data_IF_037432876131
#
_entry.id   IF_037432876131
#
_cell.length_a   1.000
_cell.length_b   1.000
_cell.length_c   1.000
_cell.angle_alpha   90.00
_cell.angle_beta   90.00
_cell.angle_gamma   90.00
#
_symmetry.space_group_name_H-M   'P 1'
#
loop_
_entity.id
_entity.type
_entity.pdbx_description
1 polymer ?
#
# COMPACT_ATOMS: atom_id res chain seq x y z
N UNK A 1 -14.63 37.01 -6.70
CA UNK A 1 -13.52 36.92 -5.88
C UNK A 1 -12.78 35.84 -6.22
N UNK A 2 -11.64 36.55 -6.81
CA UNK A 2 -10.58 35.96 -7.77
C UNK A 2 -10.40 34.46 -6.65
N UNK A 3 -9.91 33.49 -7.46
CA UNK A 3 -9.91 31.99 -6.39
C UNK A 3 -8.32 32.11 -6.61
N UNK A 4 -7.51 32.71 -5.81
CA UNK A 4 -6.17 32.55 -5.09
C UNK A 4 -5.60 31.42 -4.83
N UNK A 5 -4.36 30.94 -5.63
CA UNK A 5 -4.09 29.38 -5.59
C UNK A 5 -3.06 29.43 -4.36
N UNK A 6 -3.36 28.66 -3.25
CA UNK A 6 -1.97 28.41 -2.28
C UNK A 6 -1.17 27.00 -2.97
N UNK A 7 0.07 27.49 -2.45
CA UNK A 7 1.25 26.31 -3.11
C UNK A 7 2.16 26.46 -1.92
N UNK A 8 2.27 25.02 -1.13
CA UNK A 8 2.75 24.75 -0.15
C UNK A 8 4.13 24.23 -0.87
N UNK A 9 5.19 24.84 -0.62
CA UNK A 9 6.64 24.02 -1.20
C UNK A 9 7.44 23.42 0.42
N UNK A 10 8.10 22.15 -0.08
CA UNK A 10 9.19 21.34 0.87
C UNK A 10 8.66 21.49 2.12
N UNK A 11 7.38 20.63 1.25
CA UNK A 11 6.39 19.74 2.93
C UNK A 11 7.06 18.51 3.15
N UNK A 12 7.95 18.00 4.09
CA UNK A 12 7.99 17.18 4.30
C UNK A 12 6.74 15.77 4.42
N UNK A 13 7.04 14.39 3.95
CA UNK A 13 5.97 13.60 3.25
C UNK A 13 5.22 13.63 4.56
N UNK A 14 5.82 13.65 5.80
CA UNK A 14 5.36 12.98 7.62
C UNK A 14 4.19 14.00 7.39
N UNK A 15 4.65 15.43 7.05
CA UNK A 15 3.65 16.49 7.16
C UNK A 15 2.67 16.76 6.23
N UNK A 16 2.94 16.21 5.13
CA UNK A 16 1.90 15.96 3.95
C UNK A 16 0.37 15.58 4.23
N UNK A 17 0.44 14.70 5.29
CA UNK A 17 -1.14 14.52 5.88
C UNK A 17 -1.71 15.21 6.85
N UNK A 18 -1.23 15.67 7.64
CA UNK A 18 -1.75 16.78 8.58
C UNK A 18 -1.81 17.93 7.76
N UNK A 19 -1.15 18.58 6.99
CA UNK A 19 -1.25 19.59 6.01
C UNK A 19 -2.54 19.44 4.96
N UNK A 20 -2.59 18.30 4.50
CA UNK A 20 -4.24 18.08 3.67
C UNK A 20 -5.04 17.87 4.36
N UNK A 21 -5.22 17.81 5.45
CA UNK A 21 -6.24 17.62 5.91
C UNK A 21 -6.65 19.06 7.04
N UNK A 22 -5.70 19.88 7.33
CA UNK A 22 -5.95 21.90 7.21
C UNK A 22 -6.33 21.98 6.47
N UNK A 23 -6.45 21.71 5.17
CA UNK A 23 -5.97 22.39 3.51
C UNK A 23 -8.15 22.32 3.28
N UNK A 24 -8.13 20.89 3.79
CA UNK A 24 -9.45 20.58 3.48
C UNK A 24 -10.41 21.06 4.66
N UNK A 25 -10.08 21.47 5.78
CA UNK A 25 -11.00 22.30 7.02
C UNK A 25 -10.80 23.99 6.14
N UNK A 26 -10.34 24.21 5.82
CA UNK A 26 -9.77 25.78 4.97
C UNK A 26 -10.55 25.88 3.55
N UNK A 27 -11.67 25.08 3.23
CA UNK A 27 -11.94 24.89 1.83
C UNK A 27 -11.25 24.47 0.92
N UNK A 28 -10.23 24.21 0.59
CA UNK A 28 -9.19 23.73 -0.21
C UNK A 28 -9.03 21.97 -0.24
N UNK A 29 -10.03 21.70 -0.92
CA UNK A 29 -10.17 20.38 -1.58
C UNK A 29 -9.61 19.85 -2.96
N UNK A 30 -9.00 19.03 -3.05
CA UNK A 30 -8.10 18.40 -3.95
C UNK A 30 -7.11 19.16 -4.60
N UNK A 31 -5.90 19.28 -3.49
CA UNK A 31 -4.48 19.85 -3.76
C UNK A 31 -3.54 19.29 -4.72
N UNK A 32 -3.25 19.72 -6.19
CA UNK A 32 -2.43 19.03 -6.78
C UNK A 32 -0.83 19.39 -5.51
N UNK A 33 -0.04 17.45 -5.98
CA UNK A 33 0.91 17.54 -5.16
C UNK A 33 1.76 17.13 -6.22
N UNK A 34 3.05 17.58 -6.27
CA UNK A 34 4.19 17.50 -6.81
C UNK A 34 5.39 17.04 -5.70
N UNK A 35 5.95 15.91 -6.18
CA UNK A 35 7.33 15.62 -5.09
C UNK A 35 8.45 16.32 -5.81
N UNK A 36 9.51 16.60 -5.22
CA UNK A 36 10.53 16.51 -5.53
C UNK A 36 11.56 15.73 -4.80
N UNK A 37 12.63 15.59 -5.59
CA UNK A 37 13.36 13.50 -4.72
C UNK A 37 14.22 14.38 -4.03
N UNK A 38 15.01 13.32 -3.01
CA UNK A 38 15.90 14.00 -1.98
C UNK A 38 16.85 12.68 -2.10
N UNK A 39 17.92 13.10 -1.68
CA UNK A 39 18.88 12.11 -0.70
C UNK A 39 19.53 12.70 0.39
N UNK A 40 19.53 11.54 1.41
CA UNK A 40 20.01 12.21 2.58
C UNK A 40 19.54 12.65 4.37
N UNK A 41 19.26 11.73 5.11
CA UNK A 41 19.61 12.13 6.51
C UNK A 41 19.17 12.40 7.37
N UNK A 42 18.01 11.87 8.19
CA UNK A 42 17.84 11.82 9.63
C UNK A 42 17.65 10.46 10.45
N UNK A 43 18.75 10.71 11.47
CA UNK A 43 18.66 9.65 12.36
C UNK A 43 17.85 9.34 13.29
N UNK A 44 18.15 8.01 13.66
CA UNK A 44 17.15 7.07 14.21
C UNK A 44 16.65 7.89 15.70
N UNK A 45 15.35 7.92 14.76
CA UNK A 45 13.89 7.98 15.88
C UNK A 45 13.01 6.90 16.13
N UNK A 46 13.20 6.68 17.28
CA UNK A 46 12.54 5.64 18.20
C UNK A 46 11.47 4.87 17.14
N UNK A 47 11.25 3.77 17.72
CA UNK A 47 10.40 2.38 16.99
C UNK A 47 8.56 2.56 17.22
N UNK A 48 8.67 4.17 17.77
CA UNK A 48 7.05 4.39 18.11
C UNK A 48 5.79 5.58 17.39
N UNK A 49 6.06 5.15 15.94
CA UNK A 49 4.58 5.40 15.43
C UNK A 49 3.89 3.92 15.53
N UNK A 50 2.91 4.42 16.69
CA UNK A 50 2.05 3.24 17.47
C UNK A 50 1.46 1.97 16.44
N UNK A 51 1.94 1.19 16.12
CA UNK A 51 2.01 0.13 15.20
C UNK A 51 0.18 -0.11 14.86
N UNK A 52 -0.10 0.49 15.68
CA UNK A 52 -1.73 0.24 15.71
C UNK A 52 -3.13 1.22 15.65
N UNK A 53 -1.73 2.52 15.27
CA UNK A 53 -2.66 3.52 14.37
C UNK A 53 -3.50 3.15 13.12
N UNK A 54 -4.37 2.19 12.68
CA UNK A 54 -4.42 1.73 11.56
C UNK A 54 -6.18 2.52 11.32
N UNK A 55 -6.57 2.70 10.46
CA UNK A 55 -7.54 3.14 9.80
C UNK A 55 -8.75 2.01 10.58
N UNK A 56 -10.53 2.46 10.26
CA UNK A 56 -11.11 1.00 10.43
C UNK A 56 -12.16 2.13 10.08
N UNK A 57 -11.86 3.07 9.26
CA UNK A 57 -12.86 3.59 8.11
C UNK A 57 -12.70 4.02 6.71
N UNK A 58 -12.11 3.19 6.27
CA UNK A 58 -12.30 3.17 5.29
C UNK A 58 -13.08 2.91 4.02
N UNK A 59 -13.21 4.49 3.01
CA UNK A 59 -14.07 4.33 2.07
C UNK A 59 -13.92 4.42 0.79
N UNK A 60 -14.25 4.12 -0.31
CA UNK A 60 -14.21 4.45 -1.20
C UNK A 60 -14.60 5.62 -1.66
N UNK A 61 -13.86 7.05 -2.49
CA UNK A 61 -14.22 8.29 -2.51
C UNK A 61 -14.14 8.35 -3.97
N UNK A 62 -13.59 7.91 -4.95
CA UNK A 62 -13.20 7.48 -6.43
C UNK A 62 -13.11 6.54 -6.92
N UNK A 63 -13.79 6.17 -8.33
CA UNK A 63 -12.98 5.34 -9.09
C UNK A 63 -12.89 5.94 -10.50
N UNK A 64 -11.22 5.51 -10.68
CA UNK A 64 -10.93 5.81 -11.95
C UNK A 64 -10.76 4.74 -13.17
N UNK A 65 -10.57 5.59 -14.33
CA UNK A 65 -10.52 4.66 -15.16
C UNK A 65 -9.50 4.95 -16.22
N UNK A 66 -8.90 3.61 -16.63
CA UNK A 66 -7.47 3.81 -17.63
C UNK A 66 -6.39 3.72 -16.97
N UNK A 67 -6.68 3.94 -15.92
CA UNK A 67 -5.64 3.87 -14.96
C UNK A 67 -3.74 2.79 -15.05
N UNK A 68 -2.92 2.77 -15.03
CA UNK A 68 -1.81 2.04 -15.54
C UNK A 68 -0.69 2.51 -14.89
N UNK A 69 0.32 1.40 -14.95
CA UNK A 69 1.77 1.58 -14.08
C UNK A 69 2.74 0.57 -14.86
N UNK A 70 3.95 1.40 -15.01
CA UNK A 70 5.01 1.12 -15.88
C UNK A 70 6.03 0.03 -14.92
N UNK A 71 6.21 -1.22 -14.75
CA UNK A 71 6.86 -1.76 -14.32
C UNK A 71 8.08 -1.79 -15.42
N UNK A 72 9.12 -2.34 -15.30
CA UNK A 72 10.56 -2.84 -15.37
C UNK A 72 9.79 -4.17 -16.55
N UNK A 73 9.04 -4.62 -16.44
CA UNK A 73 8.97 -5.82 -17.12
C UNK A 73 7.63 -5.94 -18.15
N UNK A 74 7.10 -4.52 -18.09
CA UNK A 74 6.27 -4.51 -18.88
C UNK A 74 4.69 -3.12 -18.53
N UNK A 75 3.79 -3.25 -19.10
CA UNK A 75 2.99 -2.32 -18.47
C UNK A 75 1.49 -2.83 -17.76
N UNK A 76 0.95 -2.95 -16.62
CA UNK A 76 -0.63 -3.24 -15.85
C UNK A 76 -1.52 -1.81 -16.38
N UNK A 77 -2.27 -2.40 -16.74
CA UNK A 77 -3.71 -1.73 -16.88
C UNK A 77 -4.26 -1.92 -15.90
N UNK A 78 -5.52 -1.19 -15.21
CA UNK A 78 -5.89 -1.43 -14.09
C UNK A 78 -7.50 -1.44 -14.25
N UNK A 79 -8.43 -1.99 -14.09
CA UNK A 79 -10.02 -2.34 -14.26
C UNK A 79 -10.84 -3.26 -13.37
N UNK A 80 -11.30 -2.91 -11.89
CA UNK A 80 -11.32 -1.53 -11.02
C UNK A 80 -9.48 -0.61 -11.55
N UNK A 81 -10.15 0.82 -10.56
CA UNK A 81 -9.35 1.14 -9.90
C UNK A 81 -9.58 2.32 -9.09
N UNK A 82 -10.01 1.66 -7.40
CA UNK A 82 -10.93 2.23 -6.85
C UNK A 82 -9.94 2.93 -5.83
N UNK A 83 -9.75 4.26 -5.26
CA UNK A 83 -9.32 5.35 -4.37
C UNK A 83 -9.90 5.32 -3.17
N UNK A 84 -9.09 5.12 -2.06
CA UNK A 84 -10.12 4.67 -0.76
C UNK A 84 -9.29 6.10 0.55
N UNK A 85 -9.76 6.33 1.09
CA UNK A 85 -9.52 7.43 1.88
C UNK A 85 -9.54 6.68 3.61
N UNK A 86 -8.73 6.29 4.43
CA UNK A 86 -8.94 6.38 5.95
C UNK A 86 -8.53 7.52 6.63
N UNK A 87 -8.80 7.17 7.98
CA UNK A 87 -7.99 8.18 9.03
C UNK A 87 -7.53 7.89 9.65
N UNK A 88 -6.16 8.39 10.42
CA UNK A 88 -5.21 8.24 11.00
C UNK A 88 -4.81 8.77 12.45
N UNK A 89 -4.53 8.59 13.46
CA UNK A 89 -4.30 9.56 14.37
C UNK A 89 -2.96 10.74 13.73
N UNK A 90 -1.97 10.00 13.98
CA UNK A 90 -0.51 10.76 13.23
C UNK A 90 -0.49 11.40 11.99
N UNK A 91 -1.16 10.86 11.16
CA UNK A 91 -1.27 11.35 9.55
C UNK A 91 -2.81 12.05 9.55
N UNK A 92 -3.49 11.71 10.01
CA UNK A 92 -4.85 12.34 9.67
C UNK A 92 -5.62 11.40 8.46
N UNK A 93 -5.91 11.85 7.49
CA UNK A 93 -6.15 11.74 6.25
C UNK A 93 -5.30 11.03 5.07
N UNK A 94 -5.48 9.44 4.95
CA UNK A 94 -4.14 9.06 4.28
C UNK A 94 -5.59 8.62 3.04
N UNK A 95 -4.36 8.56 1.95
CA UNK A 95 -5.44 8.26 0.66
C UNK A 95 -4.40 6.70 -0.18
N UNK A 96 -5.24 6.03 -0.70
CA UNK A 96 -4.35 4.63 -0.71
C UNK A 96 -5.51 4.41 -2.28
N UNK A 97 -4.76 4.41 -3.59
CA UNK A 97 -5.80 3.57 -4.65
C UNK A 97 -5.28 1.57 -4.61
N UNK A 98 -5.99 1.23 -5.20
CA UNK A 98 -6.08 -0.75 -5.41
C UNK A 98 -6.44 -0.29 -6.83
N UNK A 99 -5.66 -1.07 -7.63
CA UNK A 99 -5.65 -1.31 -9.29
C UNK A 99 -5.71 -2.74 -9.45
N UNK A 100 -6.80 -2.89 -10.13
CA UNK A 100 -6.91 -5.03 -10.33
C UNK A 100 -6.60 -4.83 -11.53
N UNK A 101 -6.12 -6.30 -11.62
CA UNK A 101 -5.18 -6.41 -13.21
C UNK A 101 -5.30 -8.57 -13.34
N UNK A 102 -5.00 -8.64 -14.25
CA UNK A 102 -4.74 -10.04 -14.60
C UNK A 102 -3.23 -9.99 -15.27
N UNK A 103 -2.60 -10.86 -14.75
CA UNK A 103 -0.76 -10.88 -15.49
C UNK A 103 -0.90 -12.39 -15.91
N UNK A 104 -0.53 -12.50 -17.00
CA UNK A 104 -0.39 -13.84 -17.49
C UNK A 104 1.29 -14.29 -16.87
N UNK A 105 0.76 -16.10 -16.66
CA UNK A 105 1.93 -16.90 -16.70
C UNK A 105 3.04 -16.74 -15.50
N UNK A 106 2.03 -16.09 -14.75
CA UNK A 106 2.65 -16.01 -13.08
C UNK A 106 2.19 -17.12 -12.60
N UNK A 107 3.96 -17.59 -12.01
CA UNK A 107 3.70 -18.45 -10.65
C UNK A 107 2.97 -20.14 -11.79
N UNK A 108 2.95 -19.79 -13.26
CA UNK A 108 2.54 -21.54 -13.74
C UNK A 108 1.10 -21.12 -14.61
N UNK A 109 0.44 -20.20 -14.44
CA UNK A 109 -0.90 -19.80 -14.84
C UNK A 109 -0.97 -18.09 -14.63
N UNK A 110 -2.02 -17.91 -15.04
CA UNK A 110 -2.94 -16.47 -15.00
C UNK A 110 -3.27 -16.15 -14.20
N UNK A 111 -2.74 -14.73 -12.91
CA UNK A 111 -3.39 -14.79 -12.14
C UNK A 111 -4.02 -13.41 -11.51
N UNK A 112 -4.98 -13.32 -11.18
CA UNK A 112 -5.41 -11.77 -10.07
C UNK A 112 -4.53 -10.82 -9.89
N UNK A 113 -4.10 -9.91 -9.83
CA UNK A 113 -3.66 -8.97 -8.70
C UNK A 113 -3.95 -7.95 -8.67
N UNK A 114 -3.77 -7.77 -7.17
CA UNK A 114 -4.37 -6.32 -6.45
C UNK A 114 -3.25 -5.49 -5.98
N UNK A 115 -2.86 -4.14 -6.58
CA UNK A 115 -1.64 -4.07 -6.40
C UNK A 115 -2.00 -1.75 -5.61
N UNK A 116 -1.66 -2.21 -4.50
CA UNK A 116 -1.87 -0.90 -3.38
C UNK A 116 -0.65 0.26 -4.16
N UNK A 117 -1.06 1.68 -4.29
CA UNK A 117 -0.54 2.87 -4.66
C UNK A 117 -0.61 3.87 -3.53
N UNK A 118 0.45 4.18 -3.15
CA UNK A 118 0.62 5.77 -1.98
C UNK A 118 -0.16 6.99 -3.13
N UNK A 119 -1.14 7.20 -2.66
CA UNK A 119 -1.74 8.99 -3.28
C UNK A 119 -2.45 8.39 -4.87
N UNK A 120 -2.89 9.66 -4.98
CA UNK A 120 -4.15 9.43 -5.86
C UNK A 120 -3.57 10.59 -7.07
N UNK A 121 -2.24 10.83 -7.10
CA UNK A 121 -1.21 11.51 -8.18
C UNK A 121 -0.59 10.53 -8.58
N UNK A 122 0.48 11.18 -9.96
CA UNK A 122 1.10 10.59 -10.86
C UNK A 122 2.28 11.31 -10.92
N UNK A 123 3.70 10.38 -10.58
CA UNK A 123 3.40 9.05 -10.97
C UNK A 123 2.85 8.40 -9.28
N UNK A 124 2.10 7.20 -9.86
CA UNK A 124 1.86 6.32 -8.66
C UNK A 124 3.10 5.58 -8.24
N UNK A 125 3.17 5.02 -7.28
CA UNK A 125 4.36 4.50 -6.12
C UNK A 125 3.70 3.43 -5.44
N UNK A 126 4.27 2.48 -6.46
CA UNK A 126 3.43 1.21 -5.63
C UNK A 126 4.14 0.76 -4.25
N UNK A 127 3.04 0.56 -3.56
CA UNK A 127 3.19 -0.43 -2.43
C UNK A 127 3.69 -1.79 -2.05
N UNK A 128 2.18 -2.76 -2.24
CA UNK A 128 2.28 -3.95 -2.34
C UNK A 128 1.72 -4.63 -3.80
N UNK A 129 1.80 -5.65 -3.67
CA UNK A 129 0.88 -6.02 -4.67
C UNK A 129 0.73 -7.71 -3.89
N UNK A 130 -0.75 -7.67 -4.10
CA UNK A 130 -1.64 -8.92 -3.87
C UNK A 130 -2.01 -9.70 -4.82
N UNK A 131 -1.30 -10.84 -5.11
CA UNK A 131 -2.39 -12.04 -6.10
C UNK A 131 -3.25 -12.77 -5.57
N UNK A 132 -3.78 -13.40 -6.12
CA UNK A 132 -4.31 -14.72 -6.20
C UNK A 132 -3.73 -15.85 -6.05
N UNK A 133 -3.56 -16.96 -5.04
CA UNK A 133 -3.41 -18.03 -4.65
C UNK A 133 -4.36 -19.41 -5.29
N UNK A 134 -3.47 -20.31 -5.09
CA UNK A 134 -3.95 -21.44 -6.08
C UNK A 134 -5.06 -21.86 -5.97
N UNK A 135 -5.67 -21.63 -5.25
CA UNK A 135 -7.48 -22.21 -4.73
C UNK A 135 -8.48 -20.62 -4.83
N UNK A 136 -7.75 -19.41 -5.36
CA UNK A 136 -8.52 -18.17 -5.69
C UNK A 136 -9.88 -18.11 -5.74
N UNK A 137 -10.50 -19.47 -7.20
CA UNK A 137 -11.87 -19.53 -7.36
C UNK A 137 -12.34 -20.13 -6.49
N UNK A 138 -11.90 -20.52 -5.15
CA UNK A 138 -12.94 -21.28 -4.10
C UNK A 138 -12.59 -20.53 -3.06
N UNK A 139 -11.77 -19.95 -2.87
CA UNK A 139 -11.46 -18.75 -1.47
C UNK A 139 -11.76 -17.08 -1.26
N UNK A 140 -11.33 -16.88 -2.64
CA UNK A 140 -11.18 -15.24 -2.87
C UNK A 140 -10.38 -15.05 -2.56
N UNK A 141 -9.02 -15.94 -1.72
CA UNK A 141 -7.99 -15.42 -1.15
C UNK A 141 -7.08 -14.57 -1.87
N UNK A 142 -6.42 -13.55 -1.45
CA UNK A 142 -5.28 -12.71 -2.19
C UNK A 142 -3.45 -13.14 -0.77
N UNK A 143 -2.57 -12.85 -1.33
CA UNK A 143 -1.36 -13.27 -0.48
C UNK A 143 -0.55 -12.08 -0.78
N UNK A 144 -0.09 -10.79 -0.13
CA UNK A 144 1.24 -10.29 -0.16
C UNK A 144 2.56 -10.13 0.87
N UNK A 145 3.60 -10.82 -0.14
CA UNK A 145 4.94 -10.48 1.02
C UNK A 145 4.75 -9.79 2.40
N UNK A 146 5.62 -9.92 3.35
CA UNK A 146 6.08 -9.06 4.22
C UNK A 146 7.29 -8.38 4.29
N UNK A 147 7.57 -7.30 3.55
CA UNK A 147 8.85 -6.52 3.81
C UNK A 147 9.14 -5.93 4.68
N UNK A 148 10.73 -5.65 5.29
CA UNK A 148 11.05 -4.63 5.99
C UNK A 148 11.88 -5.65 7.05
N UNK A 149 11.88 -6.87 6.98
CA UNK A 149 12.74 -7.66 7.72
C UNK A 149 14.09 -6.81 8.62
N UNK A 150 14.83 -5.88 8.21
CA UNK A 150 15.88 -5.46 7.86
C UNK A 150 15.88 -4.30 8.09
N UNK A 151 14.94 -3.63 8.48
CA UNK A 151 14.30 -1.93 7.93
C UNK A 151 14.11 -1.80 6.48
N UNK A 152 14.56 -2.29 5.91
CA UNK A 152 14.54 -2.03 4.14
C UNK A 152 13.48 -2.85 3.11
N UNK A 153 14.22 -3.39 2.31
CA UNK A 153 13.81 -4.63 1.10
C UNK A 153 13.99 -6.13 1.53
N UNK A 154 14.20 -6.74 2.38
CA UNK A 154 14.47 -8.22 3.05
C UNK A 154 12.37 -8.14 3.22
N UNK A 155 12.59 -9.69 3.04
CA UNK A 155 11.15 -10.30 3.14
C UNK A 155 11.40 -11.13 4.74
N UNK A 156 10.11 -11.06 5.47
CA UNK A 156 10.19 -11.91 6.35
C UNK A 156 10.12 -13.70 6.00
N UNK A 157 11.15 -14.68 6.54
CA UNK A 157 11.03 -16.17 6.60
C UNK A 157 10.66 -17.12 7.16
N UNK A 158 10.46 -18.28 6.99
CA UNK A 158 9.82 -19.14 8.25
C UNK A 158 10.90 -18.95 9.28
N UNK A 159 10.02 -18.67 10.70
CA UNK A 159 10.55 -18.73 12.01
C UNK A 159 11.35 -17.29 12.01
N UNK A 160 11.09 -16.10 11.29
CA UNK A 160 11.69 -14.69 11.57
C UNK A 160 10.68 -14.61 12.86
N UNK A 161 10.82 -13.28 13.82
CA UNK A 161 10.20 -12.59 14.80
C UNK A 161 9.18 -11.67 13.46
N UNK A 162 7.87 -11.67 13.74
CA UNK A 162 6.94 -10.73 13.22
C UNK A 162 6.62 -9.06 13.61
N UNK A 163 6.87 -8.41 13.23
CA UNK A 163 6.02 -7.47 14.00
C UNK A 163 4.77 -7.68 14.90
N UNK A 164 4.48 -7.24 15.83
CA UNK A 164 3.20 -7.06 16.62
C UNK A 164 1.75 -7.37 15.80
N UNK A 165 2.09 -6.05 15.15
CA UNK A 165 0.71 -5.99 14.76
C UNK A 165 0.50 -6.78 13.18
N UNK A 166 1.52 -7.73 12.73
CA UNK A 166 0.77 -8.98 11.81
C UNK A 166 0.61 -10.03 12.69
N UNK A 167 0.89 -10.10 13.84
CA UNK A 167 0.65 -11.47 14.55
C UNK A 167 -0.71 -11.38 15.28
N UNK A 168 -1.15 -9.82 15.44
CA UNK A 168 -2.30 -9.64 16.41
C UNK A 168 -3.73 -9.03 15.11
N UNK A 169 -3.28 -8.63 14.13
CA UNK A 169 -4.73 -8.39 13.22
C UNK A 169 -4.28 -8.88 11.58
N UNK A 170 -3.77 -9.59 11.66
CA UNK A 170 -3.02 -10.55 10.17
C UNK A 170 -3.60 -11.86 10.06
N UNK A 171 -3.85 -12.47 9.62
CA UNK A 171 -3.88 -13.57 8.91
C UNK A 171 -2.59 -13.97 7.97
N UNK A 172 -1.49 -14.30 8.80
CA UNK A 172 0.13 -14.69 8.53
C UNK A 172 0.01 -16.36 8.00
N UNK A 173 0.93 -16.47 6.50
CA UNK A 173 1.10 -17.90 6.31
C UNK A 173 2.44 -17.88 5.45
N UNK A 174 2.78 -19.09 5.21
CA UNK A 174 4.28 -19.17 4.04
C UNK A 174 3.61 -19.00 3.13
N UNK A 175 4.39 -18.32 1.86
CA UNK A 175 3.85 -17.97 0.66
C UNK A 175 3.62 -19.73 0.05
N UNK A 176 4.87 -20.75 0.68
CA UNK A 176 4.44 -21.21 -0.29
C UNK A 176 3.28 -22.72 0.30
N UNK A 177 2.67 -22.01 0.94
CA UNK A 177 0.95 -22.98 1.04
C UNK A 177 0.11 -22.10 0.39
N UNK A 178 0.48 -21.43 -0.26
CA UNK A 178 -0.85 -20.51 -0.93
C UNK A 178 -0.36 -20.72 -2.10
N UNK A 179 0.95 -20.94 -2.92
CA UNK A 179 1.30 -21.20 -4.41
C UNK A 179 1.98 -21.88 -4.14
N UNK A 180 2.15 -22.91 -5.29
CA UNK A 180 2.89 -24.28 -5.46
C UNK A 180 3.42 -24.51 -7.23
N UNK A 181 4.32 -23.45 -7.40
CA UNK A 181 5.21 -23.68 -7.75
C UNK A 181 6.36 -23.88 -7.51
N UNK A 182 7.46 -24.29 -8.87
CA UNK A 182 8.72 -24.65 -8.28
C UNK A 182 9.67 -22.79 -8.55
N UNK A 183 10.43 -22.71 -7.28
CA UNK A 183 11.31 -21.78 -7.30
C UNK A 183 10.68 -20.32 -6.67
N UNK A 184 8.81 -20.91 -6.05
CA UNK A 184 8.64 -20.30 -5.42
C UNK A 184 8.78 -20.03 -4.02
N UNK A 185 8.55 -18.66 -3.34
CA UNK A 185 9.21 -17.81 -1.86
C UNK A 185 8.92 -18.96 -0.54
N UNK A 186 9.65 -19.33 -0.24
CA UNK A 186 9.17 -19.82 1.85
C UNK A 186 9.13 -18.52 2.39
N UNK A 187 8.85 -17.46 2.15
CA UNK A 187 8.38 -16.05 2.83
C UNK A 187 7.39 -16.13 3.39
N UNK A 188 7.03 -15.61 4.40
CA UNK A 188 5.57 -14.66 5.57
C UNK A 188 5.03 -13.87 4.10
N UNK A 189 3.60 -14.03 4.09
CA UNK A 189 2.66 -13.38 3.73
C UNK A 189 1.24 -12.96 4.53
N UNK A 190 0.86 -11.87 4.19
CA UNK A 190 -0.12 -11.64 4.98
C UNK A 190 -1.60 -12.41 3.96
N UNK A 191 -2.52 -13.11 4.21
CA UNK A 191 -3.69 -13.76 3.06
C UNK A 191 -4.65 -13.18 3.71
N UNK A 192 -5.42 -12.07 3.15
CA UNK A 192 -6.33 -11.24 3.33
C UNK A 192 -7.52 -12.33 1.86
N UNK A 193 -9.01 -11.98 2.02
CA UNK A 193 -9.82 -12.09 1.05
C UNK A 193 -9.94 -10.67 0.04
N UNK A 194 -10.38 -11.34 -1.15
CA UNK A 194 -10.25 -9.85 -2.00
C UNK A 194 -11.55 -8.56 -1.47
N UNK A 195 -12.35 -9.16 -0.80
CA UNK A 195 -13.24 -8.31 -0.77
C UNK A 195 -12.73 -7.42 1.32
N UNK A 196 -11.69 -8.02 1.50
CA UNK A 196 -11.34 -6.99 2.82
C UNK A 196 -10.19 -5.98 2.41
N UNK A 197 -11.05 -5.28 2.01
CA UNK A 197 -10.61 -3.98 1.62
C UNK A 197 -9.74 -3.54 2.82
N UNK A 198 -10.12 -3.61 4.21
CA UNK A 198 -9.39 -2.96 5.34
C UNK A 198 -8.38 -3.99 5.24
N UNK A 199 -8.12 -5.05 5.62
CA UNK A 199 -6.82 -5.67 5.10
C UNK A 199 -5.57 -5.50 4.11
N UNK A 200 -6.49 -5.33 3.30
CA UNK A 200 -5.44 -5.04 2.10
C UNK A 200 -4.83 -3.70 2.20
N UNK A 201 -5.06 -2.74 2.80
CA UNK A 201 -5.39 -1.24 2.53
C UNK A 201 -4.38 -1.27 4.15
N UNK A 202 -4.73 -1.94 5.00
CA UNK A 202 -3.74 -1.41 6.52
C UNK A 202 -2.76 -2.13 6.10
N UNK A 203 -2.39 -3.40 5.49
CA UNK A 203 -0.93 -3.69 5.22
C UNK A 203 -0.22 -3.20 4.17
N UNK A 204 -1.17 -2.03 3.04
CA UNK A 204 -0.08 -1.36 2.57
C UNK A 204 0.17 0.25 3.14
N UNK A 205 -0.65 0.47 4.22
CA UNK A 205 -0.31 1.73 5.30
C UNK A 205 0.68 1.30 5.82
N UNK A 206 1.25 -0.26 5.90
CA UNK A 206 2.25 -0.31 7.04
C UNK A 206 3.61 -0.65 6.29
N UNK A 207 3.11 -1.20 4.71
CA UNK A 207 4.47 -1.36 4.17
C UNK A 207 5.01 0.50 3.80
N UNK A 208 4.31 1.33 3.56
CA UNK A 208 3.97 2.57 3.10
C UNK A 208 5.31 2.80 4.62
N UNK A 209 4.47 3.19 5.58
CA UNK A 209 5.46 3.52 6.55
C UNK A 209 6.88 2.78 6.38
N UNK A 210 6.67 1.93 6.63
CA UNK A 210 8.27 0.96 6.88
C UNK A 210 8.97 1.53 5.64
N UNK A 211 8.98 1.80 4.59
CA UNK A 211 9.56 2.08 3.41
C UNK A 211 10.36 3.69 3.83
N UNK A 212 9.79 4.27 4.29
CA UNK A 212 10.18 5.95 4.37
C UNK A 212 11.02 5.82 6.23
N UNK A 213 11.28 4.72 6.59
CA UNK A 213 11.55 4.93 7.74
C UNK A 213 13.53 4.51 7.42
N UNK A 214 13.82 4.27 6.26
CA UNK A 214 15.19 3.46 5.41
C UNK A 214 16.08 4.77 4.76
#
# INVERSE_FOLDING_TARGET
MSPFSVTVQRVPDRELGPLLSQLSRAGFDNPAIHYVGGPDGLEQAGDHVEAGDLPQDWRVVRERKGESYRWPQGRDRYSPYRVFVGTTRAEGAVQVGLGETIRKNRWGRDRKYVVAFLSSGAPQQPLVEFLAADNYDKTHELVAVIRGSDGGRRMYGAGDPLPAIYTERFRTQLYNERVVYPGVWNKVVVVAREDDDEAILNHALIQSRRRYRA
#
